data_IF_783672220318
#
_entry.id   IF_783672220318
#
_cell.length_a   1.000
_cell.length_b   1.000
_cell.length_c   1.000
_cell.angle_alpha   90.00
_cell.angle_beta   90.00
_cell.angle_gamma   90.00
#
_symmetry.space_group_name_H-M   'P 1'
#
loop_
_entity.id
_entity.type
_entity.pdbx_description
1 polymer ?
#
# COMPACT_ATOMS: atom_id res chain seq x y z
N UNK A 1 35.32 27.50 -5.03
CA UNK A 1 34.57 26.07 -5.56
C UNK A 1 33.61 26.01 -4.84
N UNK A 2 32.99 26.25 -3.52
CA UNK A 2 31.98 25.90 -2.62
C UNK A 2 30.74 26.36 -3.54
N UNK A 3 30.72 27.39 -4.29
CA UNK A 3 29.05 27.46 -5.00
C UNK A 3 28.59 26.43 -5.88
N UNK A 4 29.36 25.59 -6.33
CA UNK A 4 28.61 24.73 -7.15
C UNK A 4 28.29 23.29 -6.25
N UNK A 5 29.14 23.47 -5.19
CA UNK A 5 28.35 22.34 -4.17
C UNK A 5 27.16 22.46 -3.20
N UNK A 6 26.77 23.72 -3.33
CA UNK A 6 25.53 24.24 -2.34
C UNK A 6 24.56 24.19 -3.93
N UNK A 7 24.65 24.49 -5.24
CA UNK A 7 23.79 24.32 -6.63
C UNK A 7 23.80 22.54 -6.80
N UNK A 8 24.70 21.96 -6.31
CA UNK A 8 23.98 20.12 -6.56
C UNK A 8 23.32 19.75 -5.37
N UNK A 9 23.54 20.68 -4.44
CA UNK A 9 22.80 19.96 -3.11
C UNK A 9 21.02 20.44 -3.27
N UNK A 10 20.81 21.82 -3.96
CA UNK A 10 19.54 22.07 -4.31
C UNK A 10 19.39 21.06 -5.31
N UNK A 11 19.62 21.09 -6.33
CA UNK A 11 19.34 20.15 -7.56
C UNK A 11 18.90 18.78 -7.15
N UNK A 12 19.69 17.83 -5.95
CA UNK A 12 19.21 16.44 -5.24
C UNK A 12 18.35 16.62 -4.72
N UNK A 13 18.26 17.97 -4.21
CA UNK A 13 16.93 18.16 -3.21
C UNK A 13 15.71 17.95 -4.06
N UNK A 14 15.46 18.67 -5.21
CA UNK A 14 14.32 18.55 -6.38
C UNK A 14 14.05 17.43 -7.07
N UNK A 15 15.23 16.31 -7.12
CA UNK A 15 14.58 15.36 -8.03
C UNK A 15 13.82 14.17 -6.85
N UNK A 16 14.25 14.02 -5.23
CA UNK A 16 13.34 13.42 -4.00
C UNK A 16 12.09 13.34 -3.85
N UNK A 17 11.42 14.12 -4.56
CA UNK A 17 9.59 14.69 -4.29
C UNK A 17 9.41 13.32 -5.47
N UNK A 18 10.14 13.08 -6.81
CA UNK A 18 9.37 12.23 -8.04
C UNK A 18 8.64 11.08 -7.33
N UNK A 19 7.81 11.11 -6.17
CA UNK A 19 6.88 9.62 -5.58
C UNK A 19 5.90 9.54 -6.76
N UNK A 20 6.25 8.49 -7.53
CA UNK A 20 5.45 7.78 -8.84
C UNK A 20 4.29 7.08 -8.00
N UNK A 21 2.90 7.08 -7.86
CA UNK A 21 1.88 7.16 -7.32
C UNK A 21 1.37 5.57 -8.21
N UNK A 22 2.00 4.72 -7.52
CA UNK A 22 2.04 3.18 -8.21
C UNK A 22 0.84 2.52 -7.32
N UNK A 23 0.77 1.00 -7.96
CA UNK A 23 -0.22 0.09 -7.05
C UNK A 23 -0.25 0.30 -5.66
N UNK A 24 1.05 -0.30 -5.25
CA UNK A 24 0.92 0.03 -3.91
C UNK A 24 0.40 1.13 -2.92
N UNK A 25 0.62 2.85 -3.52
CA UNK A 25 0.33 3.82 -2.81
C UNK A 25 -1.02 3.39 -2.53
N UNK A 26 -1.99 3.55 -3.95
CA UNK A 26 -3.37 3.36 -3.73
C UNK A 26 -3.66 2.99 -3.21
N UNK A 27 -3.09 1.00 -2.86
CA UNK A 27 -3.93 0.06 -1.37
C UNK A 27 -3.71 0.67 -0.31
N UNK A 28 -2.55 1.46 0.03
CA UNK A 28 -2.31 2.25 1.54
C UNK A 28 -3.07 3.54 1.71
N UNK A 29 -3.17 4.30 0.72
CA UNK A 29 -4.03 5.66 0.46
C UNK A 29 -5.43 5.19 -0.40
N UNK A 30 -6.61 4.86 0.83
CA UNK A 30 -7.55 4.56 0.29
C UNK A 30 -8.43 5.70 -0.51
N UNK A 31 -8.85 6.91 0.30
CA UNK A 31 -8.95 8.22 0.35
C UNK A 31 -8.40 8.47 -1.45
N UNK A 32 -7.25 8.61 -1.64
CA UNK A 32 -6.75 9.03 -2.66
C UNK A 32 -7.07 8.32 -3.78
N UNK A 33 -7.07 6.94 -3.27
CA UNK A 33 -7.52 6.06 -4.56
C UNK A 33 -9.24 6.69 -4.89
N UNK A 34 -9.75 6.67 -4.23
CA UNK A 34 -11.26 7.43 -4.52
C UNK A 34 -11.36 8.20 -5.30
N UNK A 35 -10.12 9.04 -4.91
CA UNK A 35 -9.95 10.38 -5.79
C UNK A 35 -9.75 10.54 -6.66
N UNK A 36 -8.96 9.73 -7.27
CA UNK A 36 -8.24 9.24 -8.71
C UNK A 36 -9.27 8.49 -9.20
N UNK A 37 -10.70 7.38 -9.17
CA UNK A 37 -11.30 7.25 -9.62
C UNK A 37 -12.89 7.76 -9.85
N UNK A 38 -12.61 8.86 -8.55
CA UNK A 38 -13.83 10.19 -9.37
C UNK A 38 -13.30 10.78 -10.47
N UNK A 39 -12.11 11.05 -10.76
CA UNK A 39 -11.91 11.67 -11.99
C UNK A 39 -11.53 10.91 -13.28
N UNK A 40 -11.70 10.13 -13.17
CA UNK A 40 -12.00 8.92 -14.37
C UNK A 40 -13.10 8.48 -15.12
N UNK A 41 -12.73 8.94 -16.43
CA UNK A 41 -12.00 8.93 -17.62
C UNK A 41 -11.34 9.92 -17.84
N UNK A 42 -11.67 10.78 -17.24
CA UNK A 42 -11.24 12.69 -17.49
C UNK A 42 -9.88 12.93 -17.20
N UNK A 43 -9.25 12.36 -16.22
CA UNK A 43 -7.71 13.18 -15.63
C UNK A 43 -7.32 11.88 -15.11
N UNK A 44 -6.39 10.72 -16.29
CA UNK A 44 -5.91 9.89 -15.64
C UNK A 44 -4.63 9.59 -14.38
N UNK A 45 -4.13 9.38 -13.79
CA UNK A 45 -3.35 9.72 -12.94
C UNK A 45 -1.82 8.88 -13.21
N UNK A 46 -0.36 9.31 -13.63
CA UNK A 46 0.59 8.90 -13.99
C UNK A 46 0.73 7.71 -13.70
N UNK A 47 1.04 6.83 -14.25
CA UNK A 47 1.80 5.02 -14.04
C UNK A 47 0.88 4.32 -13.82
N UNK A 48 -0.68 4.51 -13.71
CA UNK A 48 -2.27 3.49 -13.45
C UNK A 48 -2.89 3.95 -14.44
N UNK A 49 -4.03 2.88 -15.17
CA UNK A 49 -4.65 3.20 -15.90
C UNK A 49 -5.96 3.10 -15.22
N UNK A 50 -6.88 3.96 -15.58
CA UNK A 50 -8.51 3.66 -14.75
C UNK A 50 -8.73 2.34 -14.64
N UNK A 51 -9.00 1.18 -15.82
CA UNK A 51 -9.03 0.32 -15.06
C UNK A 51 -8.15 -0.50 -14.00
N UNK A 52 -6.76 -0.47 -14.20
CA UNK A 52 -5.89 -0.56 -12.99
C UNK A 52 -6.50 0.08 -11.37
N UNK A 53 -6.60 1.14 -11.86
CA UNK A 53 -7.69 1.72 -10.11
C UNK A 53 -8.78 0.89 -10.06
N UNK A 54 -9.70 0.88 -10.91
CA UNK A 54 -10.96 0.62 -10.54
C UNK A 54 -10.60 -1.33 -10.22
N UNK A 55 -9.84 -1.91 -10.61
CA UNK A 55 -9.49 -3.22 -9.92
C UNK A 55 -9.29 -3.12 -8.17
N UNK A 56 -7.99 -2.08 -7.90
CA UNK A 56 -7.84 -1.55 -6.33
C UNK A 56 -9.10 -1.08 -6.20
N UNK A 57 -9.67 -0.36 -6.75
CA UNK A 57 -11.59 0.15 -6.10
C UNK A 57 -12.19 -0.92 -5.56
N UNK A 58 -12.13 -2.20 -6.51
CA UNK A 58 -13.35 -3.10 -6.17
C UNK A 58 -12.91 -3.85 -5.36
N UNK A 59 -11.37 -4.25 -5.40
CA UNK A 59 -10.61 -4.47 -4.13
C UNK A 59 -10.83 -4.08 -2.83
N UNK A 60 -10.83 -2.98 -2.43
CA UNK A 60 -11.11 -1.82 -1.72
C UNK A 60 -12.58 -2.20 -0.95
N UNK A 61 -13.56 -2.02 -2.18
CA UNK A 61 -14.95 -1.82 -1.39
C UNK A 61 -15.10 -3.25 -0.76
N UNK A 62 -14.54 -4.04 -1.27
CA UNK A 62 -15.28 -5.77 -1.17
C UNK A 62 -14.73 -5.86 0.58
N UNK A 63 -13.32 -5.14 0.75
CA UNK A 63 -12.51 -5.33 2.00
C UNK A 63 -13.76 -4.58 3.20
N UNK A 64 -13.67 -3.08 2.33
CA UNK A 64 -14.67 -2.32 3.68
C UNK A 64 -16.00 -2.93 3.82
N UNK A 65 -16.34 -3.71 2.76
CA UNK A 65 -17.95 -4.29 3.22
C UNK A 65 -17.78 -5.63 3.85
N UNK A 66 -16.55 -6.44 4.05
CA UNK A 66 -16.23 -7.07 4.85
C UNK A 66 -15.77 -6.82 6.13
N UNK A 67 -15.44 -5.74 6.48
CA UNK A 67 -15.58 -5.14 7.75
C UNK A 67 -16.43 -4.85 8.13
N UNK A 68 -17.30 -4.23 7.64
CA UNK A 68 -18.59 -3.61 8.17
C UNK A 68 -19.68 -4.87 8.38
N UNK A 69 -19.56 -6.05 7.74
CA UNK A 69 -20.62 -7.22 7.45
C UNK A 69 -20.30 -7.82 9.06
N UNK A 70 -18.43 -8.18 9.06
CA UNK A 70 -18.01 -9.07 9.95
C UNK A 70 -16.63 -8.45 10.65
N UNK A 71 -16.84 -6.88 11.36
CA UNK A 71 -15.53 -7.11 11.92
C UNK A 71 -14.67 -7.75 12.95
N UNK A 72 -14.94 -8.73 13.35
CA UNK A 72 -14.34 -9.81 14.49
C UNK A 72 -13.96 -10.74 13.50
N UNK A 73 -14.63 -10.93 12.44
CA UNK A 73 -13.84 -12.30 11.07
C UNK A 73 -13.15 -11.73 10.42
N UNK A 74 -12.98 -10.25 10.21
CA UNK A 74 -12.15 -9.09 9.47
C UNK A 74 -10.99 -9.30 10.33
N UNK A 75 -10.97 -8.71 11.78
CA UNK A 75 -9.85 -8.95 12.77
C UNK A 75 -9.33 -10.19 12.70
N UNK A 76 -9.64 -10.66 12.60
CA UNK A 76 -9.23 -12.71 12.48
C UNK A 76 -8.56 -12.82 11.49
N UNK A 77 -8.99 -12.55 10.74
CA UNK A 77 -7.98 -12.51 9.25
C UNK A 77 -6.54 -11.43 8.95
N UNK A 78 -6.75 -10.82 9.72
CA UNK A 78 -5.62 -9.88 10.51
C UNK A 78 -4.55 -10.21 11.16
N UNK A 79 -5.16 -10.93 12.48
CA UNK A 79 -4.31 -11.63 13.49
C UNK A 79 -3.89 -12.54 13.02
N UNK A 80 -4.43 -13.94 11.95
CA UNK A 80 -4.01 -14.82 11.10
C UNK A 80 -2.93 -14.58 10.15
N UNK A 81 -2.92 -13.59 9.56
CA UNK A 81 -1.85 -12.77 8.63
C UNK A 81 -0.80 -12.16 9.14
N UNK A 82 -0.67 -11.58 10.78
CA UNK A 82 0.18 -11.16 11.20
C UNK A 82 0.69 -12.47 11.85
N UNK A 83 0.11 -13.49 11.88
CA UNK A 83 1.34 -15.00 12.98
C UNK A 83 1.51 -15.23 11.51
N UNK A 84 1.31 -15.48 10.75
CA UNK A 84 2.24 -15.57 9.59
C UNK A 84 3.25 -14.82 9.19
N UNK A 85 2.99 -14.01 9.19
CA UNK A 85 4.21 -12.79 8.80
C UNK A 85 5.53 -13.22 10.59
N UNK A 86 5.18 -13.03 10.98
CA UNK A 86 5.78 -13.46 12.52
C UNK A 86 6.45 -14.83 11.97
N UNK A 87 6.08 -15.89 11.78
CA UNK A 87 6.46 -17.38 11.64
C UNK A 87 7.52 -17.09 10.65
N UNK A 88 7.26 -16.61 9.19
CA UNK A 88 7.81 -16.45 8.02
C UNK A 88 8.93 -15.23 8.34
N UNK A 89 9.48 -14.31 9.60
CA UNK A 89 10.59 -13.71 9.65
C UNK A 89 11.32 -14.67 10.47
N UNK A 90 10.90 -15.34 11.30
CA UNK A 90 11.66 -16.61 12.42
C UNK A 90 12.04 -17.45 11.24
N UNK A 91 11.69 -17.91 10.50
CA UNK A 91 12.70 -18.62 9.47
C UNK A 91 13.16 -18.21 8.93
N UNK A 92 13.02 -16.93 8.15
CA UNK A 92 14.30 -16.32 7.31
C UNK A 92 15.40 -16.17 8.07
N UNK A 93 15.02 -15.69 9.50
CA UNK A 93 16.24 -15.75 10.24
C UNK A 93 16.90 -16.99 11.12
N UNK A 94 16.45 -18.47 10.57
CA UNK A 94 17.08 -19.68 11.04
C UNK A 94 17.70 -19.98 9.33
N UNK A 95 17.13 -19.84 8.48
CA UNK A 95 17.39 -20.22 7.19
C UNK A 95 18.37 -18.98 6.40
N UNK A 96 19.53 -19.23 6.01
CA UNK A 96 20.27 -18.03 5.42
C UNK A 96 19.64 -18.39 3.81
N UNK A 97 18.99 -17.55 3.33
CA UNK A 97 18.44 -17.72 1.64
C UNK A 97 17.42 -18.45 1.26
N UNK A 98 16.53 -17.88 0.95
CA UNK A 98 15.10 -18.50 0.77
C UNK A 98 14.03 -17.20 -0.01
N UNK A 99 14.67 -17.38 -1.73
CA UNK A 99 14.00 -16.13 -2.01
C UNK A 99 12.12 -16.52 -1.91
N UNK A 100 12.28 -17.54 -2.34
CA UNK A 100 10.20 -17.68 -2.21
C UNK A 100 9.55 -17.33 -1.06
N UNK A 101 10.24 -17.38 0.19
CA UNK A 101 10.24 -17.24 1.90
C UNK A 101 10.16 -15.57 1.86
N UNK A 102 11.16 -14.91 1.45
CA UNK A 102 11.13 -13.60 1.48
C UNK A 102 10.34 -12.78 0.60
N UNK A 103 9.50 -13.58 -0.76
CA UNK A 103 8.50 -13.00 -1.61
C UNK A 103 7.28 -13.32 -1.40
N UNK A 104 7.11 -14.50 -0.40
CA UNK A 104 6.14 -14.43 0.62
C UNK A 104 5.65 -13.59 1.35
N UNK A 105 6.71 -13.31 2.30
CA UNK A 105 6.74 -12.51 3.46
C UNK A 105 6.47 -11.16 2.97
N UNK A 106 7.37 -10.96 1.85
CA UNK A 106 6.73 -9.39 0.73
C UNK A 106 5.23 -9.28 0.83
N UNK A 107 4.93 -10.02 -0.01
CA UNK A 107 3.31 -10.14 -0.49
C UNK A 107 2.22 -10.11 1.24
N UNK A 108 3.00 -10.97 1.92
CA UNK A 108 2.26 -11.03 3.01
C UNK A 108 1.58 -9.59 3.98
N UNK A 109 3.04 -8.94 3.93
CA UNK A 109 3.25 -7.82 4.69
C UNK A 109 2.74 -6.50 3.50
N UNK A 110 2.27 -6.42 2.57
CA UNK A 110 1.69 -5.94 1.77
C UNK A 110 0.17 -6.00 1.76
N UNK A 111 -0.24 -7.47 1.64
CA UNK A 111 -1.58 -7.67 1.85
C UNK A 111 -1.90 -7.02 3.77
N UNK A 112 -1.59 -7.13 4.45
CA UNK A 112 -1.48 -6.33 5.90
C UNK A 112 -2.04 -4.80 5.70
N UNK A 113 -0.89 -4.32 5.45
CA UNK A 113 -0.72 -3.21 4.97
C UNK A 113 -2.02 -2.35 4.17
N UNK A 114 -2.63 -3.59 3.43
CA UNK A 114 -3.83 -2.94 2.67
C UNK A 114 -4.74 -2.98 3.73
N UNK A 115 -5.02 -4.56 4.35
CA UNK A 115 -6.49 -4.53 5.57
C UNK A 115 -6.12 -3.82 6.37
N UNK A 116 -4.99 -3.21 7.21
CA UNK A 116 -5.25 -2.09 7.71
C UNK A 116 -5.07 -0.20 7.43
N UNK A 117 -5.29 -0.11 5.99
CA UNK A 117 -5.49 1.00 5.51
C UNK A 117 -7.04 0.64 5.38
N UNK A 118 -7.78 -0.13 5.17
CA UNK A 118 -9.01 -0.22 4.93
C UNK A 118 -9.71 0.24 6.30
N UNK A 119 -9.19 -0.56 7.10
CA UNK A 119 -9.40 -0.37 8.59
C UNK A 119 -9.23 1.14 9.11
N UNK A 120 -8.01 1.50 8.86
CA UNK A 120 -7.73 3.32 9.31
C UNK A 120 -8.74 4.43 8.59
N UNK A 121 -9.19 4.00 7.25
CA UNK A 121 -9.88 4.79 6.42
C UNK A 121 -11.62 4.93 6.93
N UNK A 122 -11.84 3.74 7.60
CA UNK A 122 -13.49 3.63 7.90
C UNK A 122 -13.60 3.74 9.10
N UNK A 123 -12.59 3.69 10.16
CA UNK A 123 -12.27 4.09 11.95
C UNK A 123 -12.19 5.67 11.82
N UNK A 124 -11.62 6.14 10.97
CA UNK A 124 -11.10 7.41 10.94
C UNK A 124 -11.21 7.94 9.48
N UNK A 125 -12.13 7.79 8.47
CA UNK A 125 -12.02 9.07 7.36
C UNK A 125 -10.97 10.30 7.52
N UNK A 126 -10.21 10.51 7.39
CA UNK A 126 -9.55 11.65 6.77
C UNK A 126 -10.73 13.24 6.57
N UNK A 127 -11.03 13.86 7.30
CA UNK A 127 -11.93 14.84 6.82
C UNK A 127 -11.49 16.28 6.76
#
# INVERSE_FOLDING_TARGET
MNKYLVIILIILGLVSCQFKKDESYYRSHPSELQNALKMCPNTQPDGLSCQQLEVIGRRMNSLAYQLQYNPQEFGNKILALQQVIANQQREIQSKKDNAELQDSLKRNQDDLAYYLAVVKWLESPES
#
